data_IF_612786921511
#
_entry.id   IF_612786921511
#
_cell.length_a   1.000
_cell.length_b   1.000
_cell.length_c   1.000
_cell.angle_alpha   90.00
_cell.angle_beta   90.00
_cell.angle_gamma   90.00
#
_symmetry.space_group_name_H-M   'P 1'
#
loop_
_entity.id
_entity.type
_entity.pdbx_description
1 polymer ?
#
# COMPACT_ATOMS: atom_id res chain seq x y z
N UNK A 1 6.14 -22.28 -12.72
CA UNK A 1 5.30 -22.24 -11.91
C UNK A 1 6.51 -22.32 -10.21
N UNK A 2 7.24 -23.20 -10.34
CA UNK A 2 7.92 -23.52 -9.48
C UNK A 2 9.45 -22.39 -9.36
N UNK A 3 9.47 -22.05 -10.30
CA UNK A 3 11.07 -21.14 -10.98
C UNK A 3 11.02 -19.58 -10.26
N UNK A 4 9.40 -19.15 -10.54
CA UNK A 4 8.89 -17.78 -10.18
C UNK A 4 8.78 -17.97 -9.08
N UNK A 5 8.69 -19.15 -8.26
CA UNK A 5 8.27 -18.74 -6.51
C UNK A 5 9.34 -18.75 -5.97
N UNK A 6 10.39 -19.49 -6.23
CA UNK A 6 11.87 -19.12 -5.82
C UNK A 6 12.11 -18.13 -5.78
N UNK A 7 12.21 -17.87 -7.19
CA UNK A 7 12.50 -15.80 -7.78
C UNK A 7 12.19 -15.18 -6.87
N UNK A 8 10.70 -15.18 -6.59
CA UNK A 8 9.96 -14.16 -5.50
C UNK A 8 10.71 -14.37 -3.91
N UNK A 9 10.60 -15.33 -3.52
CA UNK A 9 11.33 -15.70 -2.19
C UNK A 9 12.39 -15.66 -2.19
N UNK A 10 13.25 -16.07 -2.92
CA UNK A 10 14.62 -14.47 -3.26
C UNK A 10 14.69 -13.57 -3.04
N UNK A 11 14.19 -12.74 -3.90
CA UNK A 11 14.22 -11.40 -3.70
C UNK A 11 13.49 -10.77 -2.62
N UNK A 12 12.52 -11.14 -2.12
CA UNK A 12 11.50 -10.43 -0.94
C UNK A 12 12.77 -11.04 0.48
N UNK A 13 13.16 -12.34 0.72
CA UNK A 13 14.62 -12.42 1.21
C UNK A 13 15.71 -11.48 1.44
N UNK A 14 16.00 -10.74 -0.23
CA UNK A 14 17.20 -10.03 -0.36
C UNK A 14 16.76 -8.20 0.51
N UNK A 15 15.38 -8.06 0.15
CA UNK A 15 14.96 -7.23 0.39
C UNK A 15 13.97 -6.48 1.52
N UNK A 16 14.22 -7.45 2.44
CA UNK A 16 13.50 -7.54 3.39
C UNK A 16 15.24 -8.02 4.44
N UNK A 17 15.73 -8.34 4.71
CA UNK A 17 16.87 -8.72 5.52
C UNK A 17 18.44 -8.25 5.04
N UNK A 18 18.19 -8.16 3.63
CA UNK A 18 19.81 -8.08 3.43
C UNK A 18 20.44 -6.73 3.01
N UNK A 19 19.03 -6.00 2.74
CA UNK A 19 18.97 -4.10 2.11
C UNK A 19 17.97 -3.75 2.63
N UNK A 20 17.55 -3.66 3.96
CA UNK A 20 17.11 -3.13 4.94
C UNK A 20 17.08 -1.51 4.52
N UNK A 21 16.81 -0.55 5.33
CA UNK A 21 16.81 0.51 5.67
C UNK A 21 16.86 1.39 4.39
N UNK A 22 17.77 2.60 4.87
CA UNK A 22 17.47 4.00 3.46
C UNK A 22 18.75 3.73 2.59
N UNK A 23 19.25 2.83 1.86
CA UNK A 23 19.91 2.40 1.19
C UNK A 23 19.60 1.63 0.22
N UNK A 24 20.64 1.59 -0.94
CA UNK A 24 20.35 0.77 -2.02
C UNK A 24 19.17 1.03 -2.91
N UNK A 25 18.31 2.34 -2.87
CA UNK A 25 16.98 2.33 -3.22
C UNK A 25 16.94 1.50 -5.18
N UNK A 26 17.54 1.64 -5.38
CA UNK A 26 17.47 1.56 -7.08
C UNK A 26 17.80 0.27 -6.94
N UNK A 27 18.87 -0.48 -6.45
CA UNK A 27 18.58 -1.91 -6.79
C UNK A 27 17.53 -2.61 -5.92
N UNK A 28 16.48 -1.92 -4.80
CA UNK A 28 15.75 -2.95 -4.38
C UNK A 28 14.29 -2.35 -5.02
N UNK A 29 14.26 -1.46 -5.74
CA UNK A 29 13.06 -1.28 -7.04
C UNK A 29 13.47 -1.92 -8.15
N UNK A 30 14.54 -2.01 -8.70
CA UNK A 30 14.80 -3.37 -9.86
C UNK A 30 14.32 -4.68 -9.26
N UNK A 31 14.92 -4.81 -8.06
CA UNK A 31 14.89 -6.38 -7.44
C UNK A 31 13.44 -6.76 -7.83
N UNK A 32 12.54 -5.76 -6.78
CA UNK A 32 10.65 -5.50 -6.62
C UNK A 32 10.15 -5.55 -8.10
N UNK A 33 10.47 -5.00 -9.18
CA UNK A 33 10.01 -5.26 -10.52
C UNK A 33 10.26 -6.74 -11.10
N UNK A 34 11.14 -6.97 -11.00
CA UNK A 34 11.69 -8.34 -11.49
C UNK A 34 10.58 -9.35 -10.81
N UNK A 35 9.94 -9.45 -10.03
CA UNK A 35 8.86 -10.21 -9.44
C UNK A 35 7.67 -9.71 -9.56
N UNK A 36 7.63 -8.89 -10.24
CA UNK A 36 6.01 -8.49 -11.44
C UNK A 36 5.87 -7.43 -10.50
N UNK A 37 6.23 -6.53 -9.91
CA UNK A 37 5.89 -5.21 -8.84
C UNK A 37 6.11 -4.06 -10.18
N UNK A 38 5.21 -3.05 -10.42
CA UNK A 38 5.45 -1.53 -10.77
C UNK A 38 6.18 -0.61 -10.19
N UNK A 39 7.21 -0.19 -10.31
CA UNK A 39 7.60 0.71 -9.44
C UNK A 39 8.44 2.25 -10.48
N UNK A 40 8.23 3.14 -10.49
CA UNK A 40 8.94 4.45 -11.16
C UNK A 40 10.17 4.96 -10.15
N UNK A 41 10.61 5.40 -11.21
CA UNK A 41 11.86 6.12 -11.05
C UNK A 41 11.76 6.83 -9.84
N UNK A 42 12.97 7.35 -9.16
CA UNK A 42 13.63 7.60 -8.02
C UNK A 42 12.52 7.82 -6.78
N UNK A 43 11.77 6.21 -6.90
CA UNK A 43 11.06 5.74 -5.78
C UNK A 43 11.83 4.88 -4.77
N UNK A 44 11.52 5.37 -3.35
CA UNK A 44 12.74 4.67 -2.30
C UNK A 44 12.07 4.12 -1.80
N UNK A 45 12.14 2.81 -1.89
CA UNK A 45 11.69 1.52 -0.57
C UNK A 45 12.30 1.46 0.41
N UNK A 46 12.28 1.75 1.79
CA UNK A 46 12.82 1.32 2.86
C UNK A 46 13.10 0.06 2.94
N UNK A 47 12.17 -0.74 2.99
CA UNK A 47 11.60 -2.51 4.17
C UNK A 47 11.94 -2.39 5.26
N UNK A 48 11.68 -3.69 5.62
CA UNK A 48 11.02 -4.70 4.91
C UNK A 48 9.62 -4.68 4.37
N UNK A 49 9.27 -5.49 3.47
CA UNK A 49 7.72 -5.32 3.40
C UNK A 49 6.94 -6.52 2.93
N UNK A 50 5.96 -6.56 3.41
CA UNK A 50 4.66 -7.60 2.75
C UNK A 50 4.09 -7.62 1.98
N UNK A 51 3.93 -8.07 0.89
CA UNK A 51 3.04 -7.83 -0.54
C UNK A 51 2.63 -9.18 -1.02
N UNK A 52 1.06 -9.72 -0.37
CA UNK A 52 0.64 -10.64 -1.30
C UNK A 52 0.07 -10.24 -2.52
N UNK A 53 -0.68 -9.51 -3.14
CA UNK A 53 -0.76 -8.64 -4.84
C UNK A 53 0.20 -8.27 -5.36
N UNK A 54 -0.44 -7.43 -6.12
CA UNK A 54 0.67 -6.89 -6.93
C UNK A 54 0.64 -5.46 -6.65
N UNK A 55 2.02 -4.25 -6.95
CA UNK A 55 1.99 -3.24 -6.21
C UNK A 55 2.46 -2.61 -7.64
N UNK A 56 1.90 -1.18 -7.84
CA UNK A 56 2.07 -0.40 -8.56
C UNK A 56 2.45 0.99 -8.21
N UNK A 57 3.46 1.38 -8.72
CA UNK A 57 3.88 2.81 -7.56
C UNK A 57 4.61 3.22 -8.55
N UNK A 58 4.15 4.74 -8.49
CA UNK A 58 4.43 6.56 -9.55
C UNK A 58 6.06 6.12 -9.19
N UNK A 59 6.71 7.70 -9.78
CA UNK A 59 7.60 8.28 -9.71
C UNK A 59 7.83 8.70 -8.32
N UNK A 60 8.92 8.73 -7.93
CA UNK A 60 9.66 9.74 -6.70
C UNK A 60 8.55 9.24 -5.41
N UNK A 61 8.46 8.50 -4.87
CA UNK A 61 7.81 8.30 -3.90
C UNK A 61 8.78 7.78 -2.84
N UNK A 62 8.32 8.15 -1.38
CA UNK A 62 8.80 7.20 0.04
C UNK A 62 7.71 6.15 0.54
N UNK A 63 8.53 5.16 0.55
CA UNK A 63 7.70 3.78 1.12
C UNK A 63 8.90 3.57 2.06
N UNK A 64 7.75 3.62 3.41
CA UNK A 64 7.99 3.41 4.95
C UNK A 64 8.18 1.94 4.87
N UNK A 65 9.23 1.60 5.63
CA UNK A 65 9.26 0.49 6.69
C UNK A 65 8.20 -0.24 6.86
N UNK A 66 7.70 -1.22 6.51
CA UNK A 66 6.86 -2.63 7.23
C UNK A 66 5.22 -2.28 6.56
N UNK A 67 6.08 -1.80 5.43
CA UNK A 67 4.39 -1.81 4.23
C UNK A 67 3.94 -2.71 4.31
N UNK A 68 2.81 -3.49 4.79
CA UNK A 68 1.89 -4.74 4.32
C UNK A 68 0.75 -4.57 3.26
N UNK A 69 0.92 -5.43 2.73
CA UNK A 69 -0.67 -5.46 1.48
C UNK A 69 -0.43 -6.89 1.76
N UNK A 70 -2.02 -6.96 2.53
CA UNK A 70 -3.01 -8.23 1.97
C UNK A 70 -3.98 -8.51 1.17
N UNK A 71 -4.16 -10.02 0.79
CA UNK A 71 -4.98 -10.21 -0.12
C UNK A 71 -4.52 -9.95 -1.50
N UNK A 72 -5.13 -10.39 -2.48
CA UNK A 72 -4.62 -10.93 -3.58
C UNK A 72 -5.55 -9.49 -4.92
N UNK A 73 -5.40 -8.45 -4.13
CA UNK A 73 -5.89 -7.51 -4.97
C UNK A 73 -4.62 -6.72 -4.98
N UNK A 74 -5.00 -5.43 -6.41
CA UNK A 74 -3.84 -4.99 -7.34
C UNK A 74 -3.58 -3.83 -5.96
N UNK A 75 -2.34 -2.83 -5.63
CA UNK A 75 -2.85 -1.43 -4.91
C UNK A 75 -1.71 -0.75 -5.89
N UNK A 76 -2.52 0.24 -6.67
CA UNK A 76 -2.10 1.64 -7.19
C UNK A 76 -1.88 2.70 -6.54
N UNK A 77 -0.45 3.83 -6.37
CA UNK A 77 0.22 4.40 -5.93
C UNK A 77 0.08 5.39 -6.92
N UNK A 78 0.01 6.46 -6.89
CA UNK A 78 0.44 7.58 -7.86
C UNK A 78 1.98 8.12 -7.81
N UNK A 79 2.17 9.37 -8.08
CA UNK A 79 3.47 9.77 -7.87
C UNK A 79 3.71 10.33 -7.08
N UNK A 80 5.21 11.15 -6.62
CA UNK A 80 5.48 12.12 -5.19
C UNK A 80 4.30 11.53 -4.19
N UNK A 81 4.10 10.24 -3.49
CA UNK A 81 3.56 9.77 -2.14
C UNK A 81 3.83 9.30 -1.37
N UNK A 82 4.09 9.74 0.12
CA UNK A 82 4.94 9.44 0.99
C UNK A 82 3.93 8.67 1.77
N UNK A 83 4.41 7.29 2.13
CA UNK A 83 4.31 6.24 2.89
C UNK A 83 4.56 6.10 4.22
N UNK A 84 4.52 6.77 5.33
CA UNK A 84 5.12 6.30 6.41
C UNK A 84 5.17 4.67 7.05
N UNK A 85 5.58 4.66 8.46
CA UNK A 85 5.95 3.28 8.47
C UNK A 85 4.73 2.67 9.03
N UNK A 86 4.74 0.98 8.65
CA UNK A 86 3.68 0.15 9.16
C UNK A 86 2.39 0.95 8.32
N UNK A 87 2.15 1.24 7.31
CA UNK A 87 0.87 1.57 6.52
C UNK A 87 0.60 0.14 6.36
N UNK A 88 -0.70 -0.37 6.17
CA UNK A 88 -1.22 -1.18 5.71
C UNK A 88 -2.61 -1.08 4.42
N UNK A 89 -2.36 -2.05 3.26
CA UNK A 89 -3.59 -1.97 2.40
C UNK A 89 -3.93 -3.14 2.47
N UNK A 90 -5.44 -3.29 2.55
CA UNK A 90 -5.91 -4.46 3.16
C UNK A 90 -7.40 -4.80 2.00
N UNK A 91 -6.32 -5.75 0.79
CA UNK A 91 -7.73 -5.13 -0.30
C UNK A 91 -8.19 -6.97 -0.40
N UNK A 92 -8.09 -7.77 0.69
CA UNK A 92 -8.87 -9.08 0.65
C UNK A 92 -10.12 -8.80 1.89
N UNK A 93 -11.49 -9.47 1.75
CA UNK A 93 -12.32 -9.03 2.27
C UNK A 93 -13.34 -10.64 2.16
N UNK A 94 -14.66 -10.24 3.05
CA UNK A 94 -15.65 -10.99 2.91
C UNK A 94 -16.60 -10.61 2.43
N UNK A 95 -17.95 -11.34 2.00
CA UNK A 95 -19.25 -10.92 1.89
C UNK A 95 -19.99 -10.90 3.43
N UNK A 96 -21.27 -10.52 3.89
CA UNK A 96 -21.09 -10.99 5.23
C UNK A 96 -22.05 -12.34 4.82
N UNK A 97 -21.77 -13.40 5.39
CA UNK A 97 -22.52 -14.48 5.10
C UNK A 97 -23.71 -14.63 6.59
N UNK A 98 -24.35 -15.34 6.81
CA UNK A 98 -25.50 -15.92 7.72
C UNK A 98 -24.98 -16.15 9.12
N UNK A 99 -26.00 -16.23 9.95
CA UNK A 99 -25.34 -16.62 11.56
C UNK A 99 -24.27 -17.43 11.69
N UNK A 100 -24.49 -18.63 10.76
CA UNK A 100 -23.76 -19.61 11.57
C UNK A 100 -21.46 -19.44 10.74
N UNK A 101 -21.59 -18.33 9.67
CA UNK A 101 -20.58 -17.92 9.78
C UNK A 101 -20.62 -16.71 8.57
N UNK A 102 -20.00 -15.47 9.42
CA UNK A 102 -20.04 -13.88 9.02
C UNK A 102 -18.90 -13.78 8.09
N UNK A 103 -17.95 -14.50 8.20
CA UNK A 103 -17.04 -14.19 6.66
C UNK A 103 -17.92 -15.30 5.42
N UNK A 104 -18.31 -14.85 4.93
CA UNK A 104 -18.86 -15.87 3.96
C UNK A 104 -17.55 -15.73 2.80
N UNK A 105 -18.34 -15.84 1.44
CA UNK A 105 -17.53 -15.79 -0.01
C UNK A 105 -16.59 -14.70 0.00
N UNK A 106 -15.19 -15.30 -0.03
CA UNK A 106 -13.84 -14.17 -0.34
C UNK A 106 -13.64 -13.53 -1.45
N UNK A 107 -13.22 -12.49 -1.42
CA UNK A 107 -13.42 -11.16 -2.34
C UNK A 107 -11.85 -10.50 -2.17
N UNK A 108 -11.51 -9.69 -3.42
CA UNK A 108 -10.52 -8.77 -3.47
C UNK A 108 -10.68 -7.69 -3.74
N UNK A 109 -10.58 -6.59 -3.66
CA UNK A 109 -11.44 -5.15 -4.46
C UNK A 109 -9.56 -4.42 -4.08
N UNK A 110 -9.36 -3.82 -5.55
CA UNK A 110 -8.18 -3.22 -5.92
C UNK A 110 -8.03 -1.93 -4.51
N UNK A 111 -7.06 -1.35 -4.28
CA UNK A 111 -7.09 -0.17 -3.95
C UNK A 111 -6.21 1.17 -4.83
N UNK A 112 -6.64 2.50 -5.04
CA UNK A 112 -5.95 3.29 -5.17
C UNK A 112 -5.59 4.77 -4.96
N UNK A 113 -4.50 5.17 -4.89
CA UNK A 113 -4.05 6.36 -4.41
C UNK A 113 -3.54 7.42 -5.18
N UNK A 114 -4.02 8.50 -5.07
CA UNK A 114 -3.72 9.46 -6.17
C UNK A 114 -2.64 10.00 -6.18
N UNK A 115 -2.05 10.71 -6.69
CA UNK A 115 -0.72 11.73 -6.28
C UNK A 115 -0.36 12.77 -5.03
N UNK A 116 0.72 12.91 -5.02
CA UNK A 116 0.91 13.45 -4.01
C UNK A 116 0.55 13.52 -2.75
N UNK A 117 -0.27 12.27 -1.95
CA UNK A 117 -1.31 11.38 -1.29
C UNK A 117 0.36 11.29 -0.23
N UNK A 118 -0.13 12.02 1.12
CA UNK A 118 0.82 10.96 3.03
C UNK A 118 -0.08 10.51 3.57
N UNK A 119 0.73 9.31 3.88
CA UNK A 119 -0.18 8.27 4.62
C UNK A 119 0.45 8.31 5.66
N UNK A 120 0.29 8.69 6.65
CA UNK A 120 0.80 8.33 8.22
C UNK A 120 0.93 7.35 8.81
N UNK A 121 1.56 7.13 9.79
CA UNK A 121 2.27 6.27 10.30
C UNK A 121 1.24 4.70 10.75
N UNK A 122 1.23 3.54 10.55
CA UNK A 122 0.44 2.69 11.17
C UNK A 122 -0.84 2.98 10.22
N UNK A 123 -1.53 4.28 9.53
CA UNK A 123 -2.87 4.02 8.51
C UNK A 123 -3.24 2.92 7.63
N UNK A 124 -4.52 2.62 7.77
CA UNK A 124 -4.70 1.29 7.03
C UNK A 124 -5.91 1.76 5.82
N UNK A 125 -5.61 1.12 4.74
CA UNK A 125 -6.90 1.14 3.44
C UNK A 125 -7.49 0.02 3.28
N UNK A 126 -8.36 0.62 3.14
CA UNK A 126 -9.66 -0.97 2.80
C UNK A 126 -9.44 -1.31 1.43
N UNK A 127 -10.15 -2.50 0.94
CA UNK A 127 -10.54 -2.88 -0.63
C UNK A 127 -11.19 -2.18 -0.78
N UNK A 128 -11.40 -1.63 -2.23
CA UNK A 128 -11.94 -0.81 -3.08
C UNK A 128 -11.97 0.94 -2.93
N UNK A 129 -11.30 1.17 -1.75
CA UNK A 129 -10.88 2.47 -1.50
C UNK A 129 -10.35 3.07 -2.51
N UNK A 130 -10.60 4.46 -2.99
CA UNK A 130 -9.97 5.60 -3.53
C UNK A 130 -9.37 6.57 -3.02
N UNK A 131 -8.47 6.67 -2.78
CA UNK A 131 -7.63 8.19 -1.61
C UNK A 131 -7.46 9.08 -3.04
N UNK A 132 -8.17 10.35 -3.44
CA UNK A 132 -8.02 11.58 -3.99
C UNK A 132 -6.41 11.92 -3.90
N UNK A 133 -5.64 12.94 -4.81
CA UNK A 133 -4.95 13.61 -5.05
C UNK A 133 -4.53 14.49 -3.92
N UNK A 134 -3.34 14.48 -3.38
CA UNK A 134 -3.28 15.52 -2.18
C UNK A 134 -3.38 15.63 -0.85
N UNK A 135 -4.32 13.97 -0.87
CA UNK A 135 -4.80 13.46 0.64
C UNK A 135 -3.64 13.35 1.59
N UNK A 136 -3.63 13.53 2.77
CA UNK A 136 -3.44 13.14 3.76
C UNK A 136 -4.18 12.69 4.95
N UNK A 137 -3.31 11.21 4.91
CA UNK A 137 -4.20 9.89 5.81
C UNK A 137 -3.89 10.38 7.22
N UNK A 138 -4.26 10.59 8.25
CA UNK A 138 -3.37 11.03 9.75
C UNK A 138 -3.06 9.21 9.85
N UNK A 139 -1.86 9.40 11.28
CA UNK A 139 -1.68 7.90 11.59
C UNK A 139 -2.36 7.51 12.50
N UNK A 140 -2.49 6.11 12.47
CA UNK A 140 -3.63 4.88 12.61
C UNK A 140 -4.79 5.04 12.25
N UNK A 141 -4.89 6.35 11.05
CA UNK A 141 -6.78 5.88 10.38
C UNK A 141 -6.74 4.39 10.41
N UNK A 142 -8.29 4.78 9.90
CA UNK A 142 -8.85 3.20 9.07
C UNK A 142 -9.73 3.73 7.82
N UNK A 143 -9.53 3.60 6.76
CA UNK A 143 -10.06 4.67 5.56
C UNK A 143 -10.74 3.49 4.86
N UNK A 144 -11.90 3.29 5.32
CA UNK A 144 -12.82 2.36 4.78
C UNK A 144 -13.89 2.86 3.68
N UNK A 145 -13.66 4.42 3.16
CA UNK A 145 -14.59 5.17 1.63
C UNK A 145 -13.36 5.75 1.35
N UNK A 146 -14.08 5.84 0.14
CA UNK A 146 -13.57 6.96 -0.73
C UNK A 146 -13.23 8.25 0.26
N UNK A 147 -12.05 9.10 -0.19
CA UNK A 147 -11.57 10.29 0.42
C UNK A 147 -11.44 11.15 -1.02
N UNK A 148 -11.88 12.91 -1.29
CA UNK A 148 -11.68 13.20 -2.20
C UNK A 148 -10.45 14.05 -2.03
N UNK A 149 -9.73 14.63 -3.67
CA UNK A 149 -8.54 15.25 -3.13
C UNK A 149 -8.60 16.40 -2.06
N UNK A 150 -7.82 16.67 -2.12
CA UNK A 150 -6.93 17.94 -1.07
C UNK A 150 -7.58 17.33 0.38
N UNK A 151 -7.61 16.72 0.79
CA UNK A 151 -8.18 16.55 2.27
C UNK A 151 -7.32 15.90 3.21
N UNK A 152 -7.29 16.44 4.54
CA UNK A 152 -6.70 15.77 5.57
C UNK A 152 -8.12 14.63 6.31
N UNK A 153 -7.84 13.62 6.21
CA UNK A 153 -9.01 12.31 7.10
C UNK A 153 -8.12 11.93 7.87
N UNK A 154 -8.86 11.11 8.65
CA UNK A 154 -8.34 10.60 10.20
C UNK A 154 -9.09 10.12 11.24
N UNK A 155 -9.05 9.15 12.04
CA UNK A 155 -10.27 8.25 12.63
C UNK A 155 -9.72 7.08 12.15
N UNK A 156 -10.94 6.18 12.97
CA UNK A 156 -11.60 4.97 12.96
C UNK A 156 -12.95 4.44 13.02
N UNK A 157 -13.86 4.48 12.00
CA UNK A 157 -13.39 4.75 10.72
C UNK A 157 -13.14 6.02 10.66
N UNK A 158 -12.47 6.34 9.26
CA UNK A 158 -11.32 7.66 9.05
C UNK A 158 -12.80 8.87 8.67
N UNK A 159 -12.71 9.68 8.49
CA UNK A 159 -13.54 10.64 8.41
C UNK A 159 -12.77 12.17 7.73
N UNK A 160 -13.43 12.81 6.87
CA UNK A 160 -12.85 14.43 6.89
C UNK A 160 -12.60 14.94 7.90
N UNK A 161 -11.77 15.89 8.16
CA UNK A 161 -11.20 16.49 9.54
C UNK A 161 -11.11 17.72 8.70
N UNK A 162 -10.57 18.01 8.07
CA UNK A 162 -10.52 19.61 7.27
C UNK A 162 -10.02 19.31 5.48
N UNK A 163 -10.72 20.11 4.97
CA UNK A 163 -10.07 20.54 3.12
C UNK A 163 -8.70 20.91 3.36
N UNK A 164 -7.77 20.65 2.62
CA UNK A 164 -6.06 21.14 2.56
C UNK A 164 -6.15 21.84 0.81
N UNK A 165 -5.54 22.93 0.97
CA UNK A 165 -5.23 23.57 -0.63
C UNK A 165 -4.36 22.60 -1.13
N UNK A 166 -4.62 22.96 -2.43
CA UNK A 166 -4.24 22.46 -3.97
C UNK A 166 -2.49 22.64 -3.57
#
# INVERSE_FOLDING_TARGET
MKLQTLKRTWVMFRVNHLLVGTRAFEKKRRLLCSIGHEIGEGTKVVGPLVCTGKLHIGSACWIGRDLTVTGNGDVYIGDRCDLAPGVMFVTGSHAIGDSHRRAGKGNNQPIRVGDGCWLGARATVLGGVTLGSGTVVAACACVAKDQPDNCLTGGVPAKIIRELEP
#
